data_IF_304029827506
#
_entry.id   IF_304029827506
#
_cell.length_a   1.000
_cell.length_b   1.000
_cell.length_c   1.000
_cell.angle_alpha   90.00
_cell.angle_beta   90.00
_cell.angle_gamma   90.00
#
_symmetry.space_group_name_H-M   'P 1'
#
loop_
_entity.id
_entity.type
_entity.pdbx_description
1 polymer ?
#
# COMPACT_ATOMS: atom_id res chain seq x y z
N UNK A 1 -33.08 9.74 -17.65
CA UNK A 1 -32.40 10.21 -16.33
C UNK A 1 -31.60 8.98 -16.32
N UNK A 2 -29.97 9.22 -16.73
CA UNK A 2 -29.29 8.03 -16.99
C UNK A 2 -28.10 8.38 -15.27
N UNK A 3 -28.55 7.50 -14.81
CA UNK A 3 -27.35 7.44 -13.28
C UNK A 3 -26.44 6.84 -13.83
N UNK A 4 -25.28 7.67 -13.95
CA UNK A 4 -23.89 7.49 -14.42
C UNK A 4 -23.32 6.73 -12.83
N UNK A 5 -22.72 5.76 -13.44
CA UNK A 5 -22.42 5.22 -12.24
C UNK A 5 -21.27 5.39 -11.58
N UNK A 6 -21.22 4.70 -9.83
CA UNK A 6 -20.31 5.59 -9.46
C UNK A 6 -18.92 5.64 -9.59
N UNK A 7 -17.83 6.65 -10.33
CA UNK A 7 -16.49 6.31 -10.42
C UNK A 7 -16.22 5.73 -9.41
N UNK A 8 -15.47 4.54 -9.34
CA UNK A 8 -15.17 3.87 -7.88
C UNK A 8 -13.58 4.53 -7.94
N UNK A 9 -13.21 5.45 -7.65
CA UNK A 9 -11.69 5.58 -7.09
C UNK A 9 -11.11 5.07 -6.89
N UNK A 10 -9.83 4.32 -7.54
CA UNK A 10 -8.93 3.43 -7.29
C UNK A 10 -8.44 4.31 -5.79
N UNK A 11 -8.08 3.55 -5.19
CA UNK A 11 -7.03 3.78 -3.84
C UNK A 11 -5.99 2.91 -3.82
N UNK A 12 -5.16 3.81 -3.52
CA UNK A 12 -3.68 3.44 -3.13
C UNK A 12 -2.99 3.48 -1.63
N UNK A 13 -2.74 2.09 -1.68
CA UNK A 13 -2.52 1.83 0.49
C UNK A 13 -1.02 1.82 -0.19
N UNK A 14 -0.26 1.59 1.20
CA UNK A 14 1.04 1.52 1.25
C UNK A 14 0.67 -0.06 2.21
N UNK A 15 1.24 -0.82 2.17
CA UNK A 15 1.72 -2.02 3.10
C UNK A 15 2.74 -2.68 3.23
N UNK A 16 3.57 -2.53 4.50
CA UNK A 16 4.92 -3.49 4.96
C UNK A 16 4.84 -3.76 6.01
N UNK A 17 5.90 -4.61 6.11
CA UNK A 17 6.47 -5.14 7.50
C UNK A 17 7.58 -6.14 7.21
N UNK A 18 7.72 -7.15 7.97
CA UNK A 18 8.95 -7.96 7.87
C UNK A 18 8.26 -9.17 7.08
N UNK A 19 9.06 -9.47 6.30
CA UNK A 19 8.49 -10.66 5.59
C UNK A 19 9.04 -12.12 6.29
N UNK A 20 8.39 -12.75 6.45
CA UNK A 20 8.39 -14.13 7.19
C UNK A 20 8.49 -15.11 6.47
N UNK A 21 9.72 -15.76 6.11
CA UNK A 21 10.16 -16.89 4.97
C UNK A 21 9.90 -18.42 4.89
N UNK A 22 9.34 -18.35 6.94
CA UNK A 22 8.73 -19.79 7.57
C UNK A 22 7.43 -19.83 7.10
N UNK A 23 6.69 -18.29 7.19
CA UNK A 23 5.33 -18.67 7.39
C UNK A 23 4.66 -17.97 6.23
N UNK A 24 5.59 -17.45 5.14
CA UNK A 24 4.92 -17.22 3.74
C UNK A 24 3.89 -15.95 3.44
N UNK A 25 3.62 -15.22 4.74
CA UNK A 25 3.39 -14.29 5.03
C UNK A 25 3.51 -13.11 5.51
N UNK A 26 3.44 -11.76 5.96
CA UNK A 26 3.21 -10.81 7.08
C UNK A 26 2.55 -10.76 7.78
N UNK A 27 3.23 -11.45 9.00
CA UNK A 27 2.75 -11.54 10.70
C UNK A 27 1.63 -10.26 10.94
N UNK A 28 2.59 -9.48 10.65
CA UNK A 28 2.00 -7.80 11.16
C UNK A 28 2.20 -6.85 10.25
N UNK A 29 1.34 -6.83 9.40
CA UNK A 29 1.23 -5.54 8.26
C UNK A 29 0.65 -4.01 8.61
N UNK A 30 1.97 -3.19 8.61
CA UNK A 30 1.96 -1.80 9.04
C UNK A 30 0.97 -1.18 7.75
N UNK A 31 -0.42 -0.47 7.73
CA UNK A 31 -1.25 0.04 6.70
C UNK A 31 -1.12 1.61 6.59
N UNK A 32 -0.70 2.38 5.82
CA UNK A 32 -1.25 3.67 5.23
C UNK A 32 -1.39 4.03 4.45
N UNK A 33 -2.51 5.10 4.03
CA UNK A 33 -3.21 5.62 3.53
C UNK A 33 -4.54 5.82 3.62
N UNK A 34 -5.52 5.69 2.91
CA UNK A 34 -5.86 5.56 1.18
C UNK A 34 -5.12 6.89 0.65
N UNK A 35 -4.27 7.01 -0.29
CA UNK A 35 -3.49 7.99 -1.01
C UNK A 35 -4.21 8.08 -1.79
N UNK A 36 -5.04 9.28 -2.83
CA UNK A 36 -5.56 9.99 -4.16
C UNK A 36 -4.70 8.77 -5.25
N UNK A 37 -3.64 9.15 -5.20
CA UNK A 37 -2.49 9.14 -6.07
C UNK A 37 -1.49 7.60 -5.82
N UNK A 38 -1.06 7.15 -6.97
CA UNK A 38 0.15 6.25 -7.07
C UNK A 38 1.50 6.83 -6.38
N UNK A 39 1.80 7.95 -7.42
CA UNK A 39 3.19 8.58 -6.91
C UNK A 39 3.11 8.93 -5.70
N UNK A 40 2.31 9.80 -5.03
CA UNK A 40 2.21 10.16 -3.17
C UNK A 40 2.52 8.53 -3.04
N UNK A 41 1.40 7.56 -2.82
CA UNK A 41 1.65 6.28 -2.40
C UNK A 41 3.30 5.73 -2.18
N UNK A 42 3.92 5.97 -3.86
CA UNK A 42 5.14 5.55 -3.64
C UNK A 42 6.41 6.24 -3.36
N UNK A 43 5.95 7.65 -3.04
CA UNK A 43 6.77 8.23 -2.23
C UNK A 43 7.05 8.11 -1.22
N UNK A 44 5.80 7.75 -0.37
CA UNK A 44 5.70 7.21 0.97
C UNK A 44 6.13 6.05 1.38
N UNK A 45 6.29 5.23 0.46
CA UNK A 45 7.00 3.57 0.41
C UNK A 45 8.19 3.97 0.51
N UNK A 46 8.83 5.03 -0.25
CA UNK A 46 9.98 5.37 -0.59
C UNK A 46 10.68 5.81 0.99
N UNK A 47 9.93 6.48 1.63
CA UNK A 47 10.48 7.18 2.99
C UNK A 47 10.84 6.27 3.86
N UNK A 48 9.87 5.58 4.09
CA UNK A 48 9.67 4.53 4.65
C UNK A 48 10.70 3.23 4.76
N UNK A 49 11.11 2.42 3.22
CA UNK A 49 11.49 1.86 2.92
C UNK A 49 12.81 2.61 3.70
N UNK A 50 13.42 3.71 3.29
CA UNK A 50 14.52 4.18 3.40
C UNK A 50 14.85 4.30 5.09
N UNK A 51 14.26 4.26 5.97
CA UNK A 51 13.88 4.65 7.40
C UNK A 51 14.29 3.57 8.27
N UNK A 52 13.57 2.16 7.36
CA UNK A 52 13.66 1.16 8.27
C UNK A 52 14.73 0.31 7.75
N UNK A 53 14.65 -1.03 9.06
CA UNK A 53 15.78 -2.03 8.88
C UNK A 53 15.28 -2.58 7.18
N UNK A 54 16.20 -3.17 6.78
CA UNK A 54 16.38 -3.70 5.43
C UNK A 54 15.77 -5.39 5.21
N UNK A 55 14.93 -5.43 6.24
CA UNK A 55 14.11 -6.84 5.86
C UNK A 55 12.94 -6.58 6.59
N UNK A 56 12.77 -5.21 6.74
CA UNK A 56 11.62 -4.79 6.26
C UNK A 56 11.20 -3.81 4.97
N UNK A 57 9.86 -4.36 4.59
CA UNK A 57 10.22 -3.85 2.97
C UNK A 57 8.24 -3.26 3.24
N UNK A 58 7.97 -2.03 2.47
CA UNK A 58 6.66 -1.42 2.24
C UNK A 58 6.34 -1.76 0.49
N UNK A 59 5.55 -1.86 0.27
CA UNK A 59 4.33 -1.69 -1.16
C UNK A 59 3.41 -1.49 -1.63
N UNK A 60 3.02 -0.63 -2.41
CA UNK A 60 1.77 0.13 -2.71
C UNK A 60 0.86 -1.41 -3.15
N UNK A 61 -0.25 -1.11 -2.74
CA UNK A 61 -1.28 -1.74 -3.24
C UNK A 61 -2.47 -0.88 -3.86
N UNK A 62 -2.95 -1.39 -4.94
CA UNK A 62 -4.11 -0.67 -5.34
C UNK A 62 -5.75 -1.50 -4.84
N UNK A 63 -6.09 -1.05 -4.16
CA UNK A 63 -7.87 -1.51 -3.94
C UNK A 63 -8.78 -0.85 -4.87
N UNK A 64 -8.62 -1.77 -6.17
CA UNK A 64 -9.68 -1.54 -7.03
C UNK A 64 -11.12 -2.82 -7.15
N UNK A 65 -12.36 -2.04 -7.11
CA UNK A 65 -13.21 -2.58 -6.94
C UNK A 65 -13.62 -3.94 -8.04
#
# INVERSE_FOLDING_TARGET
>A
MSKQPPVVAERYWVLGGRWDEAEDYLPWPRVYGPYRDYLTARASAGDLNDAEDPRVRYLVVVDVP
#
